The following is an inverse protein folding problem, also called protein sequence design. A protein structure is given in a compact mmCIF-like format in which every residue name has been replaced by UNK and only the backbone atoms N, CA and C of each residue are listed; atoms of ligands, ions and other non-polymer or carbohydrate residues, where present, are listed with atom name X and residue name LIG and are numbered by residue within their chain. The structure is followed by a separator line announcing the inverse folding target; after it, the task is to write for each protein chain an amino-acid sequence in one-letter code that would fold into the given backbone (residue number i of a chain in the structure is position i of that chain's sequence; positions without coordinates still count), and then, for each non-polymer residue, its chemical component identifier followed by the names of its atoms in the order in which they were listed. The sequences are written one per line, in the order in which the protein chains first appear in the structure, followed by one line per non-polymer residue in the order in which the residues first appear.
data_IF_644293243857
#
_entry.id   IF_644293243857
#
_cell.length_a   1.000
_cell.length_b   1.000
_cell.length_c   1.000
_cell.angle_alpha   90.00
_cell.angle_beta   90.00
_cell.angle_gamma   90.00
#
_symmetry.space_group_name_H-M   'P 1'
#
loop_
_entity.id
_entity.type
_entity.pdbx_description
1 polymer ?
#
# COMPACT_ATOMS: atom_id res chain seq x y z
N UNK A 1 7.13 31.78 1.83
CA UNK A 1 6.81 30.74 1.71
C UNK A 1 7.89 30.16 0.44
N UNK A 2 8.43 29.14 0.50
CA UNK A 2 9.37 28.28 -0.77
C UNK A 2 8.39 28.27 -1.73
N UNK A 3 8.32 28.53 -2.84
CA UNK A 3 7.66 28.15 -3.93
C UNK A 3 7.45 26.67 -3.96
N UNK A 4 5.97 26.12 -4.26
CA UNK A 4 5.46 24.61 -4.78
C UNK A 4 6.15 24.10 -5.99
N UNK A 5 7.44 23.26 -5.71
CA UNK A 5 8.34 22.50 -6.71
C UNK A 5 6.90 21.57 -7.20
N UNK A 6 6.81 21.28 -7.99
CA UNK A 6 6.05 20.42 -8.76
C UNK A 6 7.01 19.31 -9.27
N UNK A 7 6.96 18.35 -8.37
CA UNK A 7 7.85 16.86 -8.93
C UNK A 7 7.50 16.63 -10.16
N UNK A 8 8.81 16.10 -10.73
CA UNK A 8 8.17 15.65 -12.73
C UNK A 8 7.93 14.64 -12.80
N UNK A 9 7.12 14.42 -13.64
CA UNK A 9 6.85 12.82 -13.98
C UNK A 9 7.85 12.59 -14.46
N UNK A 10 8.35 11.23 -14.09
CA UNK A 10 9.02 10.18 -14.41
C UNK A 10 9.17 9.24 -14.88
N UNK A 11 8.99 9.29 -16.41
CA UNK A 11 8.63 8.18 -17.58
C UNK A 11 9.62 7.23 -17.96
N UNK A 12 11.15 7.43 -17.95
CA UNK A 12 11.81 7.22 -17.80
C UNK A 12 13.39 7.23 -17.32
N UNK A 13 14.75 6.11 -17.52
CA UNK A 13 15.24 6.50 -16.53
C UNK A 13 16.82 7.92 -16.49
N UNK A 14 16.09 8.51 -18.39
CA UNK A 14 16.99 9.76 -18.66
C UNK A 14 16.02 10.84 -17.80
N UNK A 15 14.60 10.82 -17.66
CA UNK A 15 13.63 11.63 -16.85
C UNK A 15 14.22 11.26 -15.53
N UNK A 16 14.48 10.64 -14.92
CA UNK A 16 14.69 9.82 -13.69
C UNK A 16 16.25 10.79 -13.39
N UNK A 17 17.17 11.07 -14.45
CA UNK A 17 18.68 11.66 -14.27
C UNK A 17 18.30 13.38 -14.03
N UNK A 18 17.83 13.27 -15.12
CA UNK A 18 17.60 14.71 -15.53
C UNK A 18 16.71 15.62 -14.62
N UNK A 19 15.64 15.02 -13.87
CA UNK A 19 14.83 16.13 -13.45
C UNK A 19 14.70 15.65 -11.78
N UNK A 20 15.29 14.72 -10.98
CA UNK A 20 15.69 14.07 -9.60
C UNK A 20 16.92 14.82 -8.85
N UNK A 21 17.50 15.16 -9.52
CA UNK A 21 18.76 15.83 -8.79
C UNK A 21 19.01 16.82 -8.19
N UNK A 22 17.90 18.19 -8.28
CA UNK A 22 16.97 19.18 -7.48
C UNK A 22 16.07 18.46 -6.21
N UNK A 23 15.81 17.36 -6.15
CA UNK A 23 14.81 16.79 -5.18
C UNK A 23 15.56 16.03 -4.07
N UNK A 24 16.65 15.28 -4.91
CA UNK A 24 17.55 14.71 -3.73
C UNK A 24 19.01 15.47 -3.22
N UNK A 25 18.91 16.23 -2.41
CA UNK A 25 19.44 17.16 -1.51
C UNK A 25 20.71 16.31 -1.25
N UNK A 26 22.33 16.23 -1.68
CA UNK A 26 23.24 15.34 -1.09
C UNK A 26 22.98 15.65 0.90
N UNK A 27 23.47 14.40 1.49
CA UNK A 27 23.86 14.46 3.06
C UNK A 27 22.02 14.11 3.82
N UNK A 28 21.09 14.67 2.90
CA UNK A 28 19.74 14.75 3.20
C UNK A 28 18.83 13.35 3.83
N UNK A 29 18.37 13.08 4.74
CA UNK A 29 17.59 11.85 4.78
C UNK A 29 16.24 11.97 3.56
N UNK A 30 16.14 10.93 2.84
CA UNK A 30 15.12 10.96 1.86
C UNK A 30 13.64 9.86 2.44
N UNK A 31 12.70 10.27 2.27
CA UNK A 31 11.46 9.57 2.66
C UNK A 31 11.01 8.94 1.23
N UNK A 32 11.07 7.91 0.91
CA UNK A 32 10.35 6.91 -0.19
C UNK A 32 8.85 6.38 0.23
N UNK A 33 7.77 6.55 -0.25
CA UNK A 33 6.61 6.25 -0.29
C UNK A 33 6.10 5.46 -1.43
N UNK A 34 6.00 4.40 -0.99
CA UNK A 34 5.52 3.68 -2.28
C UNK A 34 4.03 3.05 -2.08
N UNK A 35 3.45 3.06 -3.01
CA UNK A 35 2.36 2.29 -3.52
C UNK A 35 2.42 0.89 -3.59
N UNK A 36 1.47 -0.31 -3.52
CA UNK A 36 1.89 -1.64 -3.75
C UNK A 36 1.23 -2.18 -5.32
N UNK A 37 -0.05 -1.64 -5.60
CA UNK A 37 -1.00 -2.38 -6.61
C UNK A 37 -1.05 -1.52 -7.81
N UNK A 38 -0.01 -2.12 -8.49
CA UNK A 38 -0.15 -1.13 -9.98
C UNK A 38 1.34 -0.14 -10.06
N UNK A 39 2.15 -0.36 -8.68
CA UNK A 39 3.35 0.63 -8.10
C UNK A 39 4.39 -0.76 -8.16
N UNK A 40 4.52 -1.54 -6.92
CA UNK A 40 5.76 -2.17 -7.01
C UNK A 40 5.41 -3.23 -7.48
N UNK A 41 3.62 -3.94 -7.78
CA UNK A 41 3.08 -4.95 -8.14
C UNK A 41 2.46 -4.83 -9.37
N UNK A 42 2.18 -5.34 -10.30
CA UNK A 42 1.57 -4.90 -12.13
C UNK A 42 0.49 -5.07 -11.75
N UNK A 43 -0.46 -4.18 -12.04
CA UNK A 43 -2.17 -4.48 -11.69
C UNK A 43 -2.35 -6.03 -12.62
N UNK A 44 -3.45 -6.62 -11.92
CA UNK A 44 -3.87 -8.31 -12.19
C UNK A 44 -5.04 -7.94 -11.79
N UNK A 45 -5.94 -9.04 -12.57
CA UNK A 45 -7.80 -9.20 -12.36
C UNK A 45 -8.03 -9.48 -11.05
N UNK A 46 -7.17 -10.19 -10.25
CA UNK A 46 -7.06 -10.94 -9.73
C UNK A 46 -5.69 -10.73 -8.04
N UNK A 47 -6.49 -9.93 -7.36
CA UNK A 47 -5.33 -9.53 -6.44
C UNK A 47 -4.08 -10.21 -5.88
N UNK A 48 -5.19 -11.53 -5.58
CA UNK A 48 -4.14 -12.77 -4.84
C UNK A 48 -2.66 -13.37 -6.06
N UNK A 49 -3.15 -12.83 -7.52
CA UNK A 49 -1.81 -13.20 -8.64
C UNK A 49 -1.20 -11.83 -8.35
N UNK A 50 -0.88 -10.58 -8.19
CA UNK A 50 -0.50 -9.77 -7.94
C UNK A 50 0.56 -10.16 -7.21
N UNK A 51 2.19 -9.97 -7.92
CA UNK A 51 3.48 -10.31 -7.36
C UNK A 51 4.57 -9.34 -7.54
N UNK A 52 5.30 -8.49 -6.42
CA UNK A 52 6.32 -7.72 -7.27
C UNK A 52 7.30 -8.48 -8.31
N UNK A 53 8.15 -8.07 -8.81
CA UNK A 53 9.12 -8.80 -9.38
C UNK A 53 10.16 -9.07 -8.65
N UNK A 54 11.17 -9.98 -8.42
CA UNK A 54 12.07 -10.36 -7.99
C UNK A 54 13.41 -8.93 -7.93
N UNK A 55 13.72 -8.60 -9.28
CA UNK A 55 14.55 -7.73 -9.08
C UNK A 55 14.53 -6.52 -8.26
N UNK A 56 12.84 -5.79 -8.48
CA UNK A 56 12.04 -4.86 -7.44
C UNK A 56 12.65 -5.02 -5.77
N UNK A 57 12.37 -6.51 -5.49
CA UNK A 57 12.08 -7.02 -4.49
C UNK A 57 13.74 -6.69 -3.73
N UNK A 58 14.93 -7.48 -4.50
CA UNK A 58 16.46 -7.28 -4.62
C UNK A 58 16.63 -5.70 -4.34
N UNK A 59 16.64 -4.73 -5.16
CA UNK A 59 16.30 -3.21 -4.89
C UNK A 59 15.71 -3.05 -3.73
N UNK A 60 14.32 -3.14 -3.10
CA UNK A 60 14.01 -2.03 -2.37
C UNK A 60 14.48 -2.81 -0.89
N UNK A 61 15.25 -4.38 -0.87
CA UNK A 61 16.06 -4.65 0.59
C UNK A 61 17.20 -4.32 0.28
N UNK A 62 17.92 -3.13 -0.67
CA UNK A 62 19.34 -2.80 -0.34
C UNK A 62 18.28 -1.21 0.00
N UNK A 63 17.62 -0.53 -0.59
CA UNK A 63 17.11 1.03 -0.16
C UNK A 63 16.50 0.93 1.44
N UNK A 64 15.74 -0.57 1.86
CA UNK A 64 15.35 -0.23 3.32
C UNK A 64 16.50 -0.56 4.41
N UNK A 65 17.76 -0.87 3.85
CA UNK A 65 19.28 -0.97 4.36
C UNK A 65 19.73 0.37 4.61
N UNK A 66 19.46 1.44 3.44
CA UNK A 66 20.00 2.52 4.24
C UNK A 66 20.06 3.45 5.08
N UNK A 67 20.88 3.78 6.30
CA UNK A 67 21.00 4.71 7.00
C UNK A 67 19.79 6.41 6.94
N UNK A 68 20.16 6.46 5.62
CA UNK A 68 19.27 8.02 5.54
C UNK A 68 18.07 7.74 4.53
N UNK A 69 17.95 6.53 4.37
CA UNK A 69 16.52 6.25 3.71
C UNK A 69 15.16 5.46 4.87
N UNK A 70 14.29 6.47 4.87
CA UNK A 70 12.97 6.00 5.32
C UNK A 70 12.39 5.71 4.15
N UNK A 71 11.88 4.12 3.90
CA UNK A 71 11.23 3.35 3.69
C UNK A 71 9.51 2.72 4.48
N UNK A 72 8.78 3.41 3.41
CA UNK A 72 6.98 2.72 3.84
C UNK A 72 5.88 2.48 2.29
N UNK A 73 5.31 1.12 2.76
CA UNK A 73 5.03 0.77 1.60
C UNK A 73 3.35 0.96 2.32
N UNK A 74 2.47 1.48 1.86
CA UNK A 74 0.77 2.31 1.46
C UNK A 74 0.50 1.56 0.75
N UNK A 75 -0.56 0.64 1.01
CA UNK A 75 -1.41 0.11 0.30
C UNK A 75 -3.27 0.22 0.94
N UNK A 76 -3.94 -0.36 -0.30
CA UNK A 76 -5.14 -0.43 0.29
C UNK A 76 -5.73 -2.03 0.64
N UNK A 77 -4.81 -2.65 0.42
CA UNK A 77 -4.43 -3.89 0.99
C UNK A 77 -4.24 -4.33 2.73
N UNK A 78 -4.93 -5.28 3.39
CA UNK A 78 -4.97 -5.35 4.71
C UNK A 78 -3.11 -5.35 4.93
N UNK A 79 -3.14 -4.79 6.27
CA UNK A 79 -1.86 -4.88 6.61
C UNK A 79 -0.84 -6.34 6.52
N UNK A 80 -1.26 -7.52 6.79
CA UNK A 80 -0.56 -8.47 7.20
C UNK A 80 -0.81 -8.98 5.67
N UNK A 81 -1.72 -8.63 4.39
CA UNK A 81 -1.43 -8.70 3.00
C UNK A 81 -0.64 -8.36 2.34
N UNK A 82 -0.26 -6.89 2.63
CA UNK A 82 1.10 -6.01 1.67
C UNK A 82 1.90 -6.53 2.35
N UNK A 83 2.18 -6.88 3.96
CA UNK A 83 3.65 -7.14 4.60
C UNK A 83 3.48 -8.79 4.12
N UNK A 84 2.87 -9.61 3.79
CA UNK A 84 3.58 -10.62 3.61
C UNK A 84 4.01 -10.76 2.07
N UNK A 85 3.21 -10.19 0.75
CA UNK A 85 3.68 -9.17 -0.62
C UNK A 85 4.94 -9.17 -0.72
N UNK A 86 5.30 -7.95 0.68
CA UNK A 86 6.61 -7.18 0.33
C UNK A 86 7.64 -7.44 0.83
N UNK A 87 7.41 -8.29 2.09
CA UNK A 87 8.40 -8.97 2.51
C UNK A 87 9.39 -8.50 3.06
N UNK A 88 9.53 -7.52 3.58
CA UNK A 88 10.82 -6.52 3.83
C UNK A 88 10.67 -6.18 5.12
N UNK A 89 11.73 -6.61 6.21
CA UNK A 89 11.87 -5.89 7.62
C UNK A 89 12.56 -4.72 7.76
N UNK A 90 11.75 -4.08 9.05
CA UNK A 90 12.84 -2.47 9.18
C UNK A 90 12.23 -1.12 8.40
N UNK A 91 11.17 -1.58 7.65
CA UNK A 91 9.96 -0.74 7.31
C UNK A 91 9.12 -0.19 7.94
N UNK A 92 8.48 0.54 7.31
CA UNK A 92 6.51 0.86 7.92
C UNK A 92 5.91 0.64 6.72
N UNK A 93 4.83 -0.17 7.64
CA UNK A 93 3.98 -0.64 6.39
C UNK A 93 2.57 0.06 6.95
N UNK A 94 1.85 0.33 5.56
CA UNK A 94 0.44 1.00 6.18
C UNK A 94 -0.47 0.96 5.03
N UNK A 95 -1.54 -0.26 5.63
CA UNK A 95 -2.40 -1.25 5.04
C UNK A 95 -3.70 -0.49 5.15
N UNK A 96 -4.73 -1.06 4.67
CA UNK A 96 -6.24 -0.83 4.82
C UNK A 96 -6.42 0.95 5.21
N UNK A 97 -5.62 1.64 3.66
CA UNK A 97 -5.73 2.95 3.51
C UNK A 97 -5.49 3.53 4.81
N UNK A 98 -4.41 3.20 5.74
CA UNK A 98 -3.53 3.85 6.44
C UNK A 98 -4.42 3.73 8.24
N UNK A 99 -5.49 3.09 7.53
CA UNK A 99 -5.83 2.57 9.15
C UNK A 99 -5.53 1.71 10.14
N UNK A 100 -4.42 1.00 9.15
CA UNK A 100 -3.45 -0.05 9.44
C UNK A 100 -1.98 0.56 9.82
N UNK A 101 -0.90 0.57 10.62
CA UNK A 101 -0.24 1.08 10.39
C UNK A 101 1.19 0.40 11.22
N UNK A 102 1.66 -0.31 10.74
CA UNK A 102 3.19 -0.78 11.73
C UNK A 102 4.40 -0.26 11.52
N UNK A 103 5.03 0.26 12.40
CA UNK A 103 6.52 1.17 12.36
C UNK A 103 7.58 -0.13 11.99
N UNK A 104 8.55 0.37 12.16
CA UNK A 104 9.80 -0.93 12.36
C UNK A 104 10.25 -1.20 13.96
N UNK A 105 9.82 -0.48 14.78
CA UNK A 105 10.00 -0.98 15.88
C UNK A 105 9.06 -1.69 16.27
N UNK A 106 8.30 -2.14 15.80
CA UNK A 106 6.60 -3.09 15.93
C UNK A 106 5.83 -2.17 16.65
N UNK A 107 6.00 -1.01 16.44
CA UNK A 107 4.83 -0.41 17.14
C UNK A 107 3.40 -0.65 15.97
N UNK A 108 2.23 -0.55 16.62
CA UNK A 108 1.08 -0.33 15.41
C UNK A 108 0.02 0.58 16.33
N UNK A 109 -0.32 1.17 14.73
CA UNK A 109 -1.72 1.75 15.41
C UNK A 109 -2.47 1.64 14.04
N UNK A 110 -3.13 0.59 15.00
CA UNK A 110 -5.65 0.75 14.42
C UNK A 110 -5.88 0.90 14.63
N UNK A 111 -6.80 1.72 13.36
CA UNK A 111 -8.24 2.54 13.85
C UNK A 111 -8.73 1.49 14.00
N UNK A 112 -9.75 1.76 15.06
CA UNK A 112 -10.86 0.99 15.65
C UNK A 112 -12.06 1.60 15.33
N UNK A 113 -12.96 0.70 14.86
CA UNK A 113 -14.28 1.27 14.55
C UNK A 113 -15.09 1.31 16.38
N UNK A 114 -15.49 2.97 16.45
CA UNK A 114 -16.23 3.06 17.33
C UNK A 114 -17.64 2.01 17.33
N UNK A 115 -17.68 1.54 18.89
CA UNK A 115 -18.63 0.83 19.42
C UNK A 115 -19.85 0.48 18.36
N UNK A 116 -20.17 1.89 18.81
CA UNK A 116 -22.03 2.07 17.67
C UNK A 116 -21.96 1.89 16.49
N UNK A 117 -20.42 1.75 15.60
CA UNK A 117 -20.59 1.22 14.52
C UNK A 117 -20.56 -0.01 14.19
N UNK A 118 -20.05 -0.27 15.16
CA UNK A 118 -19.23 -2.23 15.17
C UNK A 118 -20.66 -3.00 14.43
N UNK A 119 -21.70 -2.84 15.62
CA UNK A 119 -23.02 -3.42 15.15
C UNK A 119 -23.23 -3.79 14.01
N UNK A 120 -23.59 -2.18 13.77
CA UNK A 120 -24.41 -1.85 12.14
C UNK A 120 -23.25 -2.36 10.65
N UNK A 121 -22.20 -2.01 10.88
CA UNK A 121 -20.55 -2.41 10.07
C UNK A 121 -20.68 -4.34 10.04
N UNK A 122 -21.34 -4.85 10.91
CA UNK A 122 -21.40 -6.28 10.92
C UNK A 122 -22.46 -6.87 10.42
N UNK A 123 -23.63 -6.23 10.84
CA UNK A 123 -24.75 -5.89 10.04
C UNK A 123 -24.82 -6.23 8.25
N UNK A 124 -24.29 -4.86 8.06
CA UNK A 124 -24.15 -4.54 6.42
C UNK A 124 -23.43 -5.32 5.82
N UNK A 125 -21.72 -5.90 6.09
CA UNK A 125 -20.66 -6.87 5.55
C UNK A 125 -21.70 -7.88 5.51
N UNK A 126 -22.84 -9.00 6.34
CA UNK A 126 -23.05 -10.14 6.09
C UNK A 126 -24.12 -9.79 5.00
N UNK A 127 -24.69 -8.77 5.10
CA UNK A 127 -26.06 -8.19 4.15
C UNK A 127 -25.35 -8.21 2.58
N UNK A 128 -24.69 -7.50 2.75
CA UNK A 128 -23.67 -7.20 1.19
C UNK A 128 -23.31 -8.87 1.00
N UNK A 129 -22.79 -9.86 1.52
CA UNK A 129 -22.08 -10.96 1.83
C UNK A 129 -23.32 -12.06 1.09
N UNK A 130 -24.16 -11.60 1.74
CA UNK A 130 -25.71 -12.48 1.20
C UNK A 130 -26.13 -12.31 -0.17
N UNK A 131 -26.07 -10.54 -0.17
CA UNK A 131 -26.91 -10.12 -1.93
C UNK A 131 -26.00 -10.06 -2.77
N UNK A 132 -24.74 -9.76 -2.39
CA UNK A 132 -23.83 -9.56 -3.52
C UNK A 132 -22.58 -10.64 -3.88
N UNK A 133 -22.55 -11.71 -3.34
CA UNK A 133 -21.19 -12.59 -3.73
C UNK A 133 -22.23 -13.55 -4.91
N UNK A 134 -22.36 -12.96 -6.02
CA UNK A 134 -22.77 -14.19 -7.10
C UNK A 134 -22.07 -13.57 -8.34
N UNK A 135 -22.00 -14.55 -9.48
CA UNK A 135 -21.57 -14.77 -10.68
C UNK A 135 -19.97 -14.07 -10.72
N UNK A 136 -18.94 -14.90 -9.32
CA UNK A 136 -17.95 -14.28 -9.28
C UNK A 136 -17.09 -13.40 -8.52
N UNK A 137 -18.51 -12.00 -8.64
CA UNK A 137 -18.16 -11.16 -7.40
C UNK A 137 -18.37 -11.36 -6.24
N UNK A 138 -17.53 -10.43 -5.00
CA UNK A 138 -17.25 -11.16 -3.45
C UNK A 138 -16.67 -9.88 -2.85
N UNK A 139 -16.98 -9.54 -1.55
CA UNK A 139 -17.21 -9.05 -0.03
C UNK A 139 -15.91 -9.00 0.14
N UNK A 140 -14.80 -8.40 0.73
CA UNK A 140 -13.23 -8.43 0.99
C UNK A 140 -14.23 -7.84 2.17
N UNK A 141 -14.15 -7.96 3.72
CA UNK A 141 -14.26 -7.47 5.16
C UNK A 141 -13.04 -7.32 5.65
N UNK A 142 -12.67 -6.40 5.37
CA UNK A 142 -11.48 -5.59 6.13
C UNK A 142 -11.48 -4.67 7.90
N UNK A 143 -12.54 -5.59 8.12
CA UNK A 143 -12.56 -4.91 9.48
C UNK A 143 -12.90 -3.62 9.88
N UNK A 144 -12.49 -2.47 9.45
CA UNK A 144 -13.13 -1.23 9.37
C UNK A 144 -12.96 -0.19 7.84
N UNK A 145 -12.80 -1.31 6.94
CA UNK A 145 -13.27 -1.12 5.75
C UNK A 145 -13.70 -2.25 5.26
N UNK A 146 -14.50 -2.32 3.57
CA UNK A 146 -14.90 -3.25 2.85
C UNK A 146 -14.78 -3.08 1.35
N UNK A 147 -14.14 -3.82 0.87
CA UNK A 147 -13.97 -3.79 -0.85
C UNK A 147 -15.14 -4.75 -1.64
N UNK A 148 -15.90 -4.35 -2.31
CA UNK A 148 -16.72 -5.24 -3.68
C UNK A 148 -15.79 -5.09 -4.50
N UNK A 149 -15.39 -6.82 -5.06
CA UNK A 149 -14.85 -7.02 -6.08
C UNK A 149 -15.55 -7.63 -7.33
N UNK A 150 -15.91 -6.89 -7.98
CA UNK A 150 -17.00 -7.29 -9.49
C UNK A 150 -16.13 -7.19 -11.00
N UNK A 151 -14.66 -7.61 -10.66
CA UNK A 151 -13.92 -7.40 -12.07
C UNK A 151 -14.02 -8.67 -12.85
N UNK A 152 -14.41 -9.59 -11.98
CA UNK A 152 -14.58 -11.24 -12.89
C UNK A 152 -16.14 -11.18 -13.14
N UNK A 153 -17.06 -10.90 -12.89
CA UNK A 153 -18.33 -10.60 -13.32
C UNK A 153 -18.85 -10.68 -14.77
N UNK A 154 -19.57 -11.49 -15.33
CA UNK A 154 -20.10 -11.03 -16.86
C UNK A 154 -20.75 -10.24 -17.02
#
# INVERSE_FOLDING_TARGET
MPEKQVAPVISNLEDFANNLPGYLISESPVAVLLDYDGTLAPIADNPAKTKMPVELEAILHKIAKHPKVFLAVISGRGLKDVQKQVNIDGITYAGNHRLEIEYPDGSRHDYELPTEIQENYTQMVRELKEKVEKNGAWVEDKKVSLTYHYRDTP
#
